data_IF_697826798200
#
_entry.id   IF_697826798200
#
_cell.length_a   1.000
_cell.length_b   1.000
_cell.length_c   1.000
_cell.angle_alpha   90.00
_cell.angle_beta   90.00
_cell.angle_gamma   90.00
#
_symmetry.space_group_name_H-M   'P 1'
#
loop_
_entity.id
_entity.type
_entity.pdbx_description
1 polymer ?
#
# COMPACT_ATOMS: atom_id res chain seq x y z
N UNK A 1 -24.20 -27.01 4.63
CA UNK A 1 -23.92 -25.42 4.28
C UNK A 1 -23.41 -24.96 5.80
N UNK A 2 -22.47 -24.17 5.90
CA UNK A 2 -21.54 -24.14 6.98
C UNK A 2 -22.76 -22.51 7.85
N UNK A 3 -22.22 -22.26 8.57
CA UNK A 3 -22.94 -21.71 9.84
C UNK A 3 -22.84 -19.88 9.32
N UNK A 4 -22.06 -19.75 8.74
CA UNK A 4 -22.13 -18.68 8.18
C UNK A 4 -22.58 -18.54 6.76
N UNK A 5 -22.24 -19.22 6.02
CA UNK A 5 -23.12 -19.11 4.48
C UNK A 5 -24.56 -19.67 4.86
N UNK A 6 -24.77 -20.02 5.68
CA UNK A 6 -26.52 -19.77 5.76
C UNK A 6 -27.03 -18.27 6.58
N UNK A 7 -25.93 -17.67 6.90
CA UNK A 7 -26.35 -16.16 7.56
C UNK A 7 -25.94 -15.41 6.44
N UNK A 8 -25.40 -15.21 5.51
CA UNK A 8 -24.78 -14.80 4.52
C UNK A 8 -25.17 -14.11 3.41
N UNK A 9 -26.45 -15.34 3.02
CA UNK A 9 -27.54 -15.30 2.26
C UNK A 9 -27.14 -14.64 0.74
N UNK A 10 -27.18 -14.02 -0.39
CA UNK A 10 -26.38 -13.60 -1.50
C UNK A 10 -25.43 -12.86 -1.45
N UNK A 11 -24.67 -12.56 -0.47
CA UNK A 11 -23.59 -11.53 0.18
C UNK A 11 -22.10 -12.51 -0.72
N UNK A 12 -21.23 -12.11 -1.17
CA UNK A 12 -20.04 -12.33 -1.59
C UNK A 12 -18.85 -12.26 -0.11
N UNK A 13 -18.79 -13.55 0.36
CA UNK A 13 -17.75 -13.63 0.86
C UNK A 13 -16.66 -13.86 0.82
N UNK A 14 -15.35 -12.81 1.13
CA UNK A 14 -14.36 -12.68 0.82
C UNK A 14 -13.25 -13.09 1.91
N UNK A 15 -11.95 -13.63 1.70
CA UNK A 15 -11.35 -14.03 3.16
C UNK A 15 -9.75 -13.27 2.89
N UNK A 16 -9.31 -12.60 3.95
CA UNK A 16 -7.56 -12.09 3.60
C UNK A 16 -7.34 -12.55 4.91
N UNK A 17 -6.11 -13.51 4.49
CA UNK A 17 -4.70 -13.88 4.92
C UNK A 17 -3.74 -13.96 5.06
N UNK A 18 -2.66 -14.30 5.81
CA UNK A 18 -1.09 -14.01 5.41
C UNK A 18 -0.34 -15.51 5.49
N UNK A 19 0.60 -15.17 5.23
CA UNK A 19 1.08 -16.70 5.63
C UNK A 19 1.32 -17.28 7.09
N UNK A 20 0.86 -16.75 7.97
CA UNK A 20 1.27 -17.63 8.84
C UNK A 20 1.67 -16.17 10.57
N UNK A 21 0.66 -16.98 11.70
CA UNK A 21 1.38 -16.30 12.67
C UNK A 21 2.78 -15.98 13.01
N UNK A 22 3.66 -16.35 12.91
CA UNK A 22 5.07 -16.84 13.06
C UNK A 22 6.55 -16.79 11.72
N UNK A 23 7.50 -16.15 11.89
CA UNK A 23 8.41 -16.40 10.68
C UNK A 23 8.28 -17.98 10.60
N UNK A 24 8.89 -18.14 9.83
CA UNK A 24 9.25 -19.81 8.88
C UNK A 24 8.12 -20.56 9.34
N UNK A 25 7.03 -20.20 9.98
CA UNK A 25 5.79 -21.31 10.23
C UNK A 25 4.50 -20.74 9.10
N UNK A 26 4.71 -21.99 8.03
CA UNK A 26 4.07 -21.52 6.79
C UNK A 26 2.37 -22.73 6.81
N UNK A 27 1.68 -21.97 7.15
CA UNK A 27 -0.07 -22.52 7.41
C UNK A 27 -0.92 -21.80 6.95
N UNK A 28 -0.75 -21.33 5.86
CA UNK A 28 -2.23 -20.50 5.19
C UNK A 28 -2.77 -21.60 4.05
N UNK A 29 -1.98 -22.63 3.62
CA UNK A 29 -2.27 -23.26 2.76
C UNK A 29 -3.29 -24.31 3.28
N UNK A 30 -3.15 -24.76 4.55
CA UNK A 30 -3.85 -25.82 5.58
C UNK A 30 -4.79 -25.05 5.96
N UNK A 31 -4.59 -23.86 6.37
CA UNK A 31 -6.13 -22.75 6.47
C UNK A 31 -7.04 -22.92 5.76
N UNK A 32 -6.34 -22.44 4.40
CA UNK A 32 -7.37 -22.37 3.03
C UNK A 32 -7.88 -23.69 3.10
N UNK A 33 -7.11 -25.05 2.82
CA UNK A 33 -8.10 -26.08 2.58
C UNK A 33 -9.53 -26.42 3.30
N UNK A 34 -8.84 -26.27 4.52
CA UNK A 34 -9.62 -25.85 5.70
C UNK A 34 -11.45 -25.61 5.73
N UNK A 35 -10.77 -24.24 5.47
CA UNK A 35 -11.71 -22.88 4.84
C UNK A 35 -12.71 -23.43 3.85
N UNK A 36 -11.88 -23.43 2.84
CA UNK A 36 -12.57 -23.53 1.14
C UNK A 36 -13.32 -25.41 1.33
N UNK A 37 -13.27 -26.34 2.22
CA UNK A 37 -13.92 -27.60 2.56
C UNK A 37 -14.92 -27.43 3.28
N UNK A 38 -14.81 -26.16 4.52
CA UNK A 38 -15.83 -26.26 5.62
C UNK A 38 -17.20 -24.97 4.97
N UNK A 39 -16.34 -23.96 4.77
CA UNK A 39 -17.15 -22.57 4.32
C UNK A 39 -16.43 -21.72 3.10
N UNK A 40 -16.56 -22.35 1.80
CA UNK A 40 -15.51 -21.95 0.38
C UNK A 40 -16.34 -20.55 0.59
N UNK A 41 -14.72 -19.68 0.26
CA UNK A 41 -15.40 -18.02 0.19
C UNK A 41 -15.10 -18.06 -1.72
N UNK A 42 -15.90 -16.66 -2.02
CA UNK A 42 -16.22 -16.17 -3.39
C UNK A 42 -14.73 -16.18 -3.62
N UNK A 43 -13.95 -15.21 -2.67
CA UNK A 43 -12.64 -14.41 -3.29
C UNK A 43 -11.40 -15.24 -1.99
N UNK A 44 -10.35 -15.38 -1.93
CA UNK A 44 -9.35 -15.42 -1.15
C UNK A 44 -8.36 -14.23 -1.28
N UNK A 45 -7.64 -13.36 -0.72
CA UNK A 45 -6.82 -12.11 -0.56
C UNK A 45 -5.50 -13.05 0.10
N UNK A 46 -4.71 -12.95 -0.45
CA UNK A 46 -3.32 -14.08 0.32
C UNK A 46 -2.19 -13.20 0.21
N UNK A 47 -1.58 -12.58 1.53
CA UNK A 47 0.13 -11.57 1.69
C UNK A 47 1.05 -12.77 2.01
N UNK A 48 1.80 -12.89 0.62
CA UNK A 48 2.70 -14.45 1.48
C UNK A 48 4.11 -13.53 2.44
N UNK A 49 2.91 -13.21 3.57
CA UNK A 49 4.45 -12.47 5.14
C UNK A 49 3.79 -13.45 6.17
N UNK A 50 4.97 -13.59 6.91
CA UNK A 50 3.67 -13.80 8.15
C UNK A 50 3.01 -12.42 9.09
N UNK A 51 3.01 -12.91 10.16
CA UNK A 51 1.97 -11.95 10.91
C UNK A 51 3.61 -10.95 11.75
N UNK A 52 4.15 -11.71 11.90
CA UNK A 52 5.61 -11.32 12.76
C UNK A 52 6.41 -10.36 11.73
N UNK A 53 6.52 -10.44 10.54
CA UNK A 53 7.54 -10.20 9.69
C UNK A 53 7.01 -8.85 9.13
N UNK A 54 5.96 -8.55 9.54
CA UNK A 54 5.12 -7.18 9.59
C UNK A 54 5.44 -6.76 7.78
N UNK A 55 6.46 -5.55 7.68
CA UNK A 55 6.81 -5.02 6.33
C UNK A 55 8.10 -5.06 6.43
N UNK A 56 8.95 -6.12 7.32
CA UNK A 56 10.51 -5.72 7.64
C UNK A 56 11.01 -7.03 6.45
N UNK A 57 10.80 -8.08 5.73
CA UNK A 57 11.10 -9.13 4.92
C UNK A 57 10.33 -8.62 3.64
N UNK A 58 10.65 -8.92 2.23
CA UNK A 58 9.96 -9.26 1.45
C UNK A 58 8.67 -10.64 1.36
N UNK A 59 7.65 -10.39 0.37
CA UNK A 59 6.58 -11.23 0.33
C UNK A 59 7.79 -12.50 0.12
N UNK A 60 6.80 -14.03 0.31
CA UNK A 60 7.76 -14.98 -0.04
C UNK A 60 6.66 -15.28 -1.30
N UNK A 61 6.98 -14.57 -2.55
CA UNK A 61 5.87 -15.81 -3.68
C UNK A 61 5.98 -16.84 -3.54
N UNK A 62 7.15 -17.53 -3.66
CA UNK A 62 7.33 -19.09 -3.47
C UNK A 62 6.15 -19.97 -3.15
N UNK A 63 5.33 -19.60 -1.64
CA UNK A 63 4.47 -19.87 -1.06
C UNK A 63 2.85 -19.73 -1.31
N UNK A 64 2.82 -18.85 -2.67
CA UNK A 64 1.68 -18.88 -3.49
C UNK A 64 1.18 -20.00 -4.12
N UNK A 65 2.16 -20.82 -4.58
CA UNK A 65 1.96 -22.11 -5.31
C UNK A 65 0.92 -23.42 -4.49
N UNK A 66 1.83 -23.46 -3.05
CA UNK A 66 0.68 -23.89 -2.04
C UNK A 66 -0.63 -23.70 -1.86
N UNK A 67 -0.78 -22.07 -1.32
CA UNK A 67 -1.94 -21.87 -1.10
C UNK A 67 -2.80 -21.72 -2.73
N UNK A 68 -2.48 -21.51 -3.62
CA UNK A 68 -3.32 -21.94 -5.30
C UNK A 68 -4.04 -23.27 -5.35
N UNK A 69 -2.84 -24.20 -4.99
CA UNK A 69 -3.14 -25.65 -5.02
C UNK A 69 -4.62 -26.11 -3.44
N UNK A 70 -4.43 -25.42 -2.58
CA UNK A 70 -5.21 -25.16 -1.44
C UNK A 70 -6.66 -24.56 -1.75
N UNK A 71 -6.07 -23.51 -2.41
CA UNK A 71 -7.48 -22.85 -3.07
C UNK A 71 -8.72 -23.36 -4.30
N UNK A 72 -8.24 -24.81 -4.80
CA UNK A 72 -9.12 -25.36 -5.85
C UNK A 72 -9.50 -24.11 -6.82
N UNK A 73 -10.59 -24.31 -7.14
CA UNK A 73 -11.66 -23.86 -7.81
C UNK A 73 -12.10 -21.71 -7.41
N UNK A 74 -11.55 -20.92 -6.21
CA UNK A 74 -11.70 -20.52 -5.49
C UNK A 74 -10.76 -19.48 -6.07
N UNK A 75 -11.26 -18.30 -6.71
CA UNK A 75 -10.15 -17.30 -7.06
C UNK A 75 -9.25 -16.63 -6.16
N UNK A 76 -8.34 -16.55 -6.67
CA UNK A 76 -6.98 -16.13 -5.27
C UNK A 76 -6.52 -14.78 -5.96
N UNK A 77 -6.32 -14.13 -5.47
CA UNK A 77 -5.89 -12.57 -5.09
C UNK A 77 -4.36 -12.81 -4.49
N UNK A 78 -2.91 -11.95 -4.87
CA UNK A 78 -2.40 -12.07 -4.01
C UNK A 78 -1.78 -10.31 -3.80
N UNK A 79 -1.24 -9.88 -2.46
CA UNK A 79 -0.74 -8.63 -2.07
C UNK A 79 0.72 -8.94 -1.78
N UNK A 80 1.37 -8.67 -2.26
CA UNK A 80 3.03 -8.47 -1.79
C UNK A 80 4.33 -7.43 -3.04
N UNK A 81 4.41 -6.30 -2.16
CA UNK A 81 5.54 -5.48 -2.89
C UNK A 81 5.51 -5.68 -4.36
N UNK A 82 4.37 -4.76 -4.47
CA UNK A 82 3.96 -4.18 -6.10
C UNK A 82 3.99 -2.89 -6.13
N UNK A 83 4.79 -2.27 -7.26
CA UNK A 83 5.44 -0.73 -6.61
C UNK A 83 5.38 -0.16 -8.35
N UNK A 84 4.83 -1.47 -9.44
CA UNK A 84 5.36 -1.03 -10.45
C UNK A 84 4.28 -1.47 -11.59
N UNK A 85 3.67 -1.19 -12.87
CA UNK A 85 3.12 -1.88 -13.93
C UNK A 85 3.86 -3.32 -14.02
N UNK A 86 5.10 -3.20 -14.13
CA UNK A 86 5.94 -4.34 -14.20
C UNK A 86 5.83 -5.36 -13.24
N UNK A 87 6.00 -4.80 -12.25
CA UNK A 87 6.01 -5.98 -11.22
C UNK A 87 4.24 -6.26 -10.99
N UNK A 88 3.20 -6.02 -11.60
CA UNK A 88 2.10 -6.30 -11.58
C UNK A 88 1.79 -7.23 -12.94
N UNK A 89 1.99 -7.35 -13.63
CA UNK A 89 2.38 -8.35 -14.82
C UNK A 89 2.89 -9.27 -15.02
N UNK A 90 4.21 -8.82 -14.04
CA UNK A 90 4.98 -10.19 -14.25
C UNK A 90 4.81 -11.15 -13.01
N UNK A 91 4.21 -10.46 -11.93
CA UNK A 91 3.38 -11.81 -11.21
C UNK A 91 2.58 -12.67 -11.55
N UNK A 92 1.23 -12.00 -12.49
CA UNK A 92 0.61 -12.33 -13.13
C UNK A 92 0.77 -13.41 -13.95
N UNK A 93 1.89 -12.97 -15.07
CA UNK A 93 2.85 -14.04 -15.69
C UNK A 93 2.97 -15.36 -15.35
N UNK A 94 4.22 -14.80 -14.24
CA UNK A 94 4.84 -16.48 -12.89
C UNK A 94 3.28 -17.20 -11.91
N UNK A 95 2.67 -16.90 -11.54
CA UNK A 95 1.73 -17.33 -10.82
C UNK A 95 -0.32 -17.57 -11.67
N UNK A 96 -0.45 -18.32 -12.00
CA UNK A 96 -1.89 -18.39 -12.12
C UNK A 96 -3.24 -18.03 -11.40
N UNK A 97 -2.43 -16.93 -10.21
CA UNK A 97 -3.43 -16.40 -9.81
C UNK A 97 -4.88 -15.23 -10.48
N UNK A 98 -5.81 -14.59 -9.81
CA UNK A 98 -6.94 -13.91 -10.57
C UNK A 98 -6.59 -13.02 -10.14
N UNK A 99 -5.50 -12.09 -9.82
CA UNK A 99 -5.72 -11.07 -9.39
C UNK A 99 -4.23 -10.63 -8.38
N UNK A 100 -3.77 -9.08 -8.37
CA UNK A 100 -3.27 -8.56 -7.53
C UNK A 100 -3.40 -7.39 -6.85
N UNK A 101 -3.70 -7.34 -5.79
CA UNK A 101 -3.87 -6.46 -4.75
C UNK A 101 -2.78 -5.14 -4.51
N UNK A 102 -2.70 -4.10 -4.64
CA UNK A 102 -2.28 -3.27 -4.13
C UNK A 102 -2.41 -2.25 -3.04
N UNK A 103 -1.12 -2.86 -1.85
CA UNK A 103 -1.11 -2.00 -0.74
C UNK A 103 -0.48 -0.75 -0.71
N UNK A 104 0.60 -0.79 -0.27
CA UNK A 104 1.53 0.16 0.16
C UNK A 104 2.35 0.86 -1.03
N UNK A 105 2.44 0.28 -2.11
CA UNK A 105 2.56 0.80 -3.44
C UNK A 105 1.65 1.92 -3.78
N UNK A 106 0.35 1.60 -3.60
CA UNK A 106 -0.85 3.15 -3.82
C UNK A 106 -0.56 4.16 -2.55
N UNK A 107 -0.18 3.71 -1.87
CA UNK A 107 0.35 5.27 -0.50
C UNK A 107 1.37 5.99 -1.15
N UNK A 108 2.64 4.88 -1.44
CA UNK A 108 3.67 6.10 -2.40
C UNK A 108 3.54 6.19 -3.39
N UNK A 109 2.82 5.80 -4.44
CA UNK A 109 2.36 6.13 -6.09
C UNK A 109 1.10 5.93 -5.97
N UNK A 110 0.02 6.96 -5.34
CA UNK A 110 -1.45 6.80 -5.81
C UNK A 110 -2.01 6.76 -7.45
N UNK A 111 -1.13 7.05 -8.26
CA UNK A 111 -0.85 7.02 -10.02
C UNK A 111 -0.69 5.42 -10.29
N UNK A 112 -0.29 4.34 -9.75
CA UNK A 112 -0.09 3.04 -10.08
C UNK A 112 -1.31 2.55 -10.50
N UNK A 113 -2.56 2.51 -10.13
CA UNK A 113 -3.69 2.30 -10.96
C UNK A 113 -3.55 2.54 -12.67
N UNK A 114 -2.98 3.78 -12.73
CA UNK A 114 -3.28 4.41 -14.28
C UNK A 114 -2.01 3.78 -14.54
N UNK A 115 -0.80 3.60 -13.92
CA UNK A 115 0.23 3.08 -14.96
C UNK A 115 0.13 1.11 -15.22
N UNK A 116 -0.66 0.80 -14.24
CA UNK A 116 -1.48 -0.69 -14.49
C UNK A 116 -1.98 -0.84 -15.42
N UNK A 117 -3.14 0.50 -15.51
CA UNK A 117 -4.57 0.32 -16.81
C UNK A 117 -2.98 0.75 -18.16
N UNK A 118 -2.63 1.66 -17.86
CA UNK A 118 -1.56 2.12 -19.26
C UNK A 118 -0.60 1.47 -19.92
N UNK A 119 -0.15 0.66 -18.96
CA UNK A 119 0.86 -0.25 -18.74
C UNK A 119 2.00 0.20 -19.16
N UNK A 120 2.18 1.73 -18.64
CA UNK A 120 3.69 2.54 -18.78
C UNK A 120 3.51 2.94 -17.64
N UNK A 121 5.31 3.63 -17.19
CA UNK A 121 5.69 4.50 -16.29
C UNK A 121 5.50 5.87 -15.82
N UNK A 122 5.00 6.47 -15.51
CA UNK A 122 4.49 7.88 -15.03
C UNK A 122 5.57 8.37 -14.16
N UNK A 123 6.43 9.54 -14.97
CA UNK A 123 6.95 10.33 -14.49
C UNK A 123 6.34 11.72 -14.11
N UNK A 124 5.16 11.91 -13.24
CA UNK A 124 5.04 12.88 -12.47
C UNK A 124 5.59 14.04 -12.38
N UNK A 125 5.37 15.24 -12.57
CA UNK A 125 5.92 15.98 -11.52
C UNK A 125 6.02 16.30 -10.35
N UNK A 126 6.58 17.32 -9.25
CA UNK A 126 6.04 17.64 -8.49
C UNK A 126 4.79 18.49 -7.67
N UNK A 127 4.74 19.25 -8.89
CA UNK A 127 2.97 20.16 -8.57
C UNK A 127 1.96 18.93 -8.82
N UNK A 128 1.87 18.18 -10.02
CA UNK A 128 1.30 17.14 -10.28
C UNK A 128 0.84 16.27 -8.36
N UNK A 129 2.20 16.19 -8.44
CA UNK A 129 1.98 15.16 -7.08
C UNK A 129 1.49 16.18 -6.07
N UNK A 130 1.55 17.53 -5.80
CA UNK A 130 0.98 18.29 -5.26
C UNK A 130 -0.44 18.59 -5.23
N UNK A 131 -0.80 18.09 -6.37
CA UNK A 131 -2.23 18.46 -6.40
C UNK A 131 -2.87 17.14 -5.73
N UNK A 132 -2.43 16.34 -6.24
CA UNK A 132 -2.93 15.62 -5.19
C UNK A 132 -3.03 15.16 -3.96
N UNK A 133 -1.92 16.17 -3.16
CA UNK A 133 -2.23 16.38 -1.73
C UNK A 133 -3.08 17.41 -1.91
N UNK A 134 -3.47 18.14 -2.22
CA UNK A 134 -4.46 18.80 -2.25
C UNK A 134 -6.02 18.64 -2.84
N UNK A 135 -6.17 17.29 -3.46
CA UNK A 135 -7.87 16.67 -3.49
C UNK A 135 -7.74 15.91 -2.24
N UNK A 136 -6.94 15.13 -1.55
CA UNK A 136 -7.12 14.39 -0.70
C UNK A 136 -7.24 15.54 0.63
N UNK A 137 -6.52 16.91 0.77
CA UNK A 137 -6.64 17.29 1.82
C UNK A 137 -8.54 18.17 1.44
N UNK A 138 -8.78 18.29 0.59
CA UNK A 138 -10.40 18.75 0.00
C UNK A 138 -11.36 17.39 0.66
N UNK A 139 -10.85 16.06 0.33
CA UNK A 139 -11.78 14.95 0.51
C UNK A 139 -11.88 14.88 1.97
N UNK A 140 -10.79 15.16 2.68
CA UNK A 140 -10.59 15.21 4.20
C UNK A 140 -11.51 16.28 4.70
N UNK A 141 -11.49 17.65 4.40
CA UNK A 141 -12.44 18.66 4.86
C UNK A 141 -13.44 18.13 4.57
N UNK A 142 -14.50 17.74 3.58
CA UNK A 142 -15.33 17.57 3.04
C UNK A 142 -16.27 16.64 4.16
N UNK A 143 -15.01 15.70 4.53
CA UNK A 143 -15.64 14.33 5.14
C UNK A 143 -15.91 14.79 6.75
N UNK A 144 -14.92 15.35 7.16
CA UNK A 144 -14.64 15.39 8.60
C UNK A 144 -14.85 16.83 9.29
N UNK A 145 -15.03 17.73 8.05
CA UNK A 145 -15.29 19.47 8.26
C UNK A 145 -14.45 20.17 8.30
N UNK A 146 -14.60 21.30 8.05
CA UNK A 146 -13.53 22.26 8.58
C UNK A 146 -13.12 23.43 9.19
N UNK A 147 -13.69 22.76 10.48
CA UNK A 147 -13.55 23.15 12.05
C UNK A 147 -11.97 22.86 12.26
N UNK A 148 -11.92 23.68 13.27
CA UNK A 148 -10.69 22.69 13.74
C UNK A 148 -10.32 21.17 14.14
N UNK A 149 -11.14 20.67 14.55
CA UNK A 149 -11.28 19.62 14.68
C UNK A 149 -11.02 18.57 13.17
N UNK A 150 -12.00 18.79 11.71
CA UNK A 150 -11.68 18.46 10.76
C UNK A 150 -10.81 18.65 10.38
N UNK A 151 -10.10 20.07 10.35
CA UNK A 151 -8.90 20.26 10.00
C UNK A 151 -7.65 19.20 10.38
N UNK A 152 -7.51 19.13 11.75
CA UNK A 152 -6.13 18.72 12.25
C UNK A 152 -6.86 16.64 12.08
N UNK A 153 -7.87 16.68 11.89
CA UNK A 153 -8.07 15.06 11.57
C UNK A 153 -7.23 14.75 10.62
N UNK A 154 -8.16 15.81 9.28
CA UNK A 154 -7.41 16.11 7.85
C UNK A 154 -5.98 15.57 7.80
N UNK A 155 -5.28 16.93 8.76
CA UNK A 155 -3.59 17.25 8.95
C UNK A 155 -3.37 16.00 9.44
N UNK A 156 -3.69 15.21 10.57
CA UNK A 156 -3.05 14.09 10.90
C UNK A 156 -2.97 12.63 9.73
N UNK A 157 -3.97 12.32 8.67
CA UNK A 157 -4.22 11.42 7.94
C UNK A 157 -3.07 11.65 6.84
N UNK A 158 -2.91 13.00 6.05
CA UNK A 158 -2.21 13.46 5.48
C UNK A 158 -0.81 13.61 5.65
N UNK A 159 -0.41 13.79 6.75
CA UNK A 159 1.19 13.55 7.57
C UNK A 159 1.32 11.78 7.73
N UNK A 160 0.48 10.89 7.96
CA UNK A 160 0.56 9.48 8.06
C UNK A 160 0.75 9.27 6.33
N UNK A 161 0.21 9.71 5.46
CA UNK A 161 0.69 9.79 3.90
C UNK A 161 1.67 10.21 3.76
N UNK A 162 2.11 11.13 3.70
CA UNK A 162 3.19 11.86 3.41
C UNK A 162 4.63 11.26 4.09
N UNK A 163 4.45 9.76 5.25
CA UNK A 163 5.34 9.08 5.62
C UNK A 163 5.71 8.20 5.09
N UNK A 164 4.34 7.73 3.67
CA UNK A 164 5.01 6.78 2.90
C UNK A 164 4.99 7.54 1.15
N UNK A 165 4.29 8.36 0.89
CA UNK A 165 4.55 8.95 -0.21
C UNK A 165 5.82 9.78 -0.70
N UNK A 166 6.63 10.07 0.45
CA UNK A 166 8.22 10.47 0.31
C UNK A 166 9.04 9.47 -0.30
N UNK A 167 8.68 8.03 -0.09
CA UNK A 167 9.69 7.32 -0.58
C UNK A 167 9.50 7.16 -2.14
N UNK A 168 8.40 7.71 -2.73
CA UNK A 168 8.70 7.82 -4.54
C UNK A 168 9.97 8.55 -4.90
N UNK A 169 10.57 8.10 -5.72
CA UNK A 169 11.45 8.75 -6.11
C UNK A 169 10.99 8.71 -7.96
N UNK A 170 11.50 10.12 -8.35
CA UNK A 170 10.80 10.54 -9.29
C UNK A 170 11.85 9.86 -10.50
N UNK A 171 11.43 9.38 -11.75
CA UNK A 171 11.50 8.35 -12.47
C UNK A 171 12.89 9.35 -13.06
N UNK A 172 12.67 10.53 -13.47
CA UNK A 172 13.88 10.95 -14.49
C UNK A 172 15.21 11.20 -13.25
N UNK A 173 15.34 10.47 -12.34
CA UNK A 173 16.21 10.62 -12.14
C UNK A 173 17.09 8.92 -11.37
N UNK A 174 15.98 8.13 -11.44
CA UNK A 174 15.98 6.64 -11.23
C UNK A 174 17.22 6.30 -11.85
N UNK A 175 18.04 5.49 -11.20
CA UNK A 175 19.56 4.93 -12.22
C UNK A 175 18.46 3.53 -12.62
N UNK A 176 18.12 3.10 -11.89
CA UNK A 176 17.13 1.93 -12.19
C UNK A 176 15.66 1.84 -12.60
N UNK A 177 15.06 1.49 -13.24
CA UNK A 177 13.47 0.78 -13.50
C UNK A 177 13.57 -0.26 -13.45
N UNK A 178 12.59 -0.80 -12.98
CA UNK A 178 11.07 -0.08 -11.68
C UNK A 178 11.62 0.64 -10.60
N UNK A 179 11.04 1.43 -9.55
CA UNK A 179 11.79 1.59 -8.27
C UNK A 179 10.78 0.41 -7.21
N UNK A 180 11.68 -0.59 -6.93
CA UNK A 180 11.07 -1.46 -5.60
C UNK A 180 11.16 -1.06 -4.59
N UNK A 181 9.74 -1.66 -3.73
CA UNK A 181 9.15 -1.12 -2.72
C UNK A 181 10.62 -0.69 -1.38
N UNK A 182 11.23 -1.84 -1.13
CA UNK A 182 12.28 -2.12 -0.35
C UNK A 182 13.75 -1.24 -1.04
N UNK A 183 13.18 -0.61 -1.64
CA UNK A 183 14.73 0.41 -2.22
C UNK A 183 15.30 1.53 -1.16
N UNK A 184 16.52 1.93 -0.85
CA UNK A 184 16.97 2.65 0.09
C UNK A 184 17.60 3.51 -0.87
N UNK A 185 17.13 4.67 -1.54
CA UNK A 185 18.41 5.21 -2.67
C UNK A 185 18.99 6.23 -0.95
N UNK A 186 20.60 6.82 -1.34
CA UNK A 186 20.82 7.48 -0.73
C UNK A 186 20.36 8.60 -0.91
N UNK A 187 20.72 9.86 0.12
CA UNK A 187 20.15 11.41 0.03
C UNK A 187 20.45 11.75 -1.41
N UNK A 188 19.41 12.30 -2.15
CA UNK A 188 19.23 12.73 -3.04
C UNK A 188 18.59 14.38 -3.29
N UNK A 189 18.73 15.09 -4.18
CA UNK A 189 18.12 16.01 -4.65
C UNK A 189 17.00 15.71 -5.35
N UNK A 190 15.67 16.51 -5.54
CA UNK A 190 15.13 16.00 -6.75
C UNK A 190 15.06 17.39 -7.74
N UNK A 191 14.01 17.31 -8.93
CA UNK A 191 14.30 18.06 -10.14
C UNK A 191 14.55 19.27 -9.76
N UNK A 192 13.45 19.89 -8.59
CA UNK A 192 13.59 21.30 -8.15
C UNK A 192 13.36 20.97 -6.76
N UNK A 193 13.21 21.90 -5.86
CA UNK A 193 13.15 22.24 -4.30
C UNK A 193 11.57 21.85 -3.79
N UNK A 194 10.88 21.78 -4.81
CA UNK A 194 9.10 21.31 -3.74
C UNK A 194 9.03 19.68 -4.01
N UNK A 195 9.90 18.84 -5.17
CA UNK A 195 10.35 17.61 -5.16
C UNK A 195 11.27 17.21 -4.02
N UNK A 196 12.21 18.21 -3.59
CA UNK A 196 13.02 17.78 -2.73
C UNK A 196 12.61 17.73 -1.38
N UNK A 197 11.57 18.29 -1.03
CA UNK A 197 10.53 18.64 -0.04
C UNK A 197 9.56 17.39 0.41
N UNK A 198 9.25 16.91 -1.34
CA UNK A 198 8.09 16.15 -1.07
C UNK A 198 8.82 14.50 -0.92
N UNK A 199 9.82 14.66 -1.22
CA UNK A 199 11.25 13.36 -1.11
C UNK A 199 11.77 13.31 0.62
N UNK A 200 11.55 14.06 1.36
CA UNK A 200 12.14 14.00 1.80
C UNK A 200 11.47 13.41 3.49
N UNK A 201 12.25 12.59 4.32
CA UNK A 201 12.26 11.93 4.92
C UNK A 201 11.71 12.52 6.81
N UNK A 202 12.20 13.45 6.37
CA UNK A 202 11.77 14.67 8.13
C UNK A 202 10.48 14.25 8.30
N UNK A 203 10.24 14.62 9.41
CA UNK A 203 8.79 14.52 9.98
C UNK A 203 8.57 16.65 9.84
N UNK A 204 9.60 17.21 10.52
CA UNK A 204 9.16 18.52 10.03
C UNK A 204 9.18 19.15 8.47
N UNK A 205 9.43 18.51 7.43
CA UNK A 205 9.19 19.09 6.16
C UNK A 205 7.81 18.46 6.23
N UNK A 206 7.10 17.56 6.51
CA UNK A 206 6.11 16.64 6.60
C UNK A 206 5.22 17.98 6.97
N UNK A 207 5.19 18.29 8.38
CA UNK A 207 4.76 19.51 8.55
C UNK A 207 4.68 20.87 8.32
N UNK A 208 5.79 20.77 8.10
CA UNK A 208 5.85 22.46 6.38
C UNK A 208 4.48 22.30 5.29
N UNK A 209 4.85 20.95 4.58
CA UNK A 209 3.84 20.58 3.42
C UNK A 209 2.71 21.07 4.20
N UNK A 210 2.06 20.34 4.83
CA UNK A 210 0.73 20.22 5.97
C UNK A 210 0.35 22.06 5.75
N UNK A 211 0.95 22.53 6.43
CA UNK A 211 1.17 23.92 6.57
C UNK A 211 0.75 24.92 5.74
N UNK A 212 1.23 24.29 4.46
CA UNK A 212 1.06 24.95 2.83
C UNK A 212 -0.45 24.79 2.50
N UNK A 213 -0.86 23.67 3.10
CA UNK A 213 -2.48 23.02 2.16
C UNK A 213 -3.57 23.56 3.70
N UNK A 214 -3.51 23.35 4.53
CA UNK A 214 -4.17 23.01 5.77
C UNK A 214 -4.29 24.12 6.52
N UNK A 215 -3.19 25.29 6.55
CA UNK A 215 -2.55 26.36 7.43
C UNK A 215 -1.89 26.06 8.63
N UNK A 216 -1.72 27.45 9.76
CA UNK A 216 -0.19 26.83 10.43
C UNK A 216 -1.02 25.79 11.39
N UNK A 217 0.32 24.97 11.97
CA UNK A 217 -0.59 24.39 13.28
C UNK A 217 -0.13 24.88 14.66
N UNK A 218 -0.85 24.48 15.88
CA UNK A 218 -0.70 24.91 16.90
C UNK A 218 0.64 24.98 17.54
N UNK A 219 1.12 25.54 18.62
CA UNK A 219 2.78 26.17 19.17
C UNK A 219 2.89 24.72 19.82
N UNK A 220 4.50 24.15 18.99
CA UNK A 220 4.91 23.18 19.75
C UNK A 220 4.18 21.42 18.99
N UNK A 221 3.49 21.47 17.95
CA UNK A 221 3.00 20.35 17.20
C UNK A 221 4.49 19.53 17.17
N UNK A 222 4.03 18.79 17.00
CA UNK A 222 4.53 17.63 16.58
C UNK A 222 4.43 16.38 16.02
N UNK A 223 4.62 15.54 15.13
CA UNK A 223 4.39 14.45 14.53
C UNK A 223 5.23 13.49 14.51
N UNK A 224 5.03 12.51 14.63
CA UNK A 224 5.49 10.63 15.23
C UNK A 224 4.52 9.78 13.92
N UNK A 225 5.03 9.55 13.13
CA UNK A 225 4.40 8.60 12.25
C UNK A 225 4.05 7.27 12.86
N UNK A 226 2.97 6.50 12.68
CA UNK A 226 2.53 5.54 13.35
C UNK A 226 2.99 4.32 12.64
N UNK A 227 3.03 4.41 11.23
CA UNK A 227 4.40 3.46 10.65
C UNK A 227 5.79 3.88 10.36
N UNK A 228 6.64 3.12 11.45
CA UNK A 228 8.19 3.41 11.07
C UNK A 228 7.82 2.91 9.58
N UNK A 229 8.10 3.80 8.82
CA UNK A 229 8.31 3.47 7.45
C UNK A 229 10.24 2.65 7.36
N UNK A 230 10.76 3.29 8.42
CA UNK A 230 11.57 2.01 8.59
C UNK A 230 11.20 0.58 9.32
N UNK A 231 10.72 -0.20 9.13
CA UNK A 231 11.00 -1.27 9.87
C UNK A 231 11.77 -2.07 9.33
N UNK A 232 13.05 -2.06 9.46
CA UNK A 232 14.16 -2.29 9.82
C UNK A 232 15.44 -2.06 10.87
#
# INVERSE_FOLDING_TARGET
>A
MSAILAIMLDFPLTVKLRTGLREGVLTADETIRTMVGSAKPDLIAFHPRSKEQRYTKLANWDFVNPCLDACGDVPLWVCGDVLSWEDYYQRLEQYPISGVMVGRGALIKPWIFTEIEERRTWDISANERLDLLKRFVNYGLDHWGSDDAGVERTRRFLLEWLSFHCRYIPVGILERLPQRINDRPPLYRGRNELETLLSSNRASDWIEISRMLLGPTPEGFTFIPKHKASSY
#
